data_IF_368739557423
#
_entry.id   IF_368739557423
#
_cell.length_a   1.000
_cell.length_b   1.000
_cell.length_c   1.000
_cell.angle_alpha   90.00
_cell.angle_beta   90.00
_cell.angle_gamma   90.00
#
_symmetry.space_group_name_H-M   'P 1'
#
loop_
_entity.id
_entity.type
_entity.pdbx_description
1 polymer ?
#
# COMPACT_ATOMS: atom_id res chain seq x y z
N UNK A 1 0.77 -26.59 -18.85
CA UNK A 1 0.85 -25.26 -19.01
C UNK A 1 0.13 -24.11 -18.72
N UNK A 2 -1.49 -23.93 -19.01
CA UNK A 2 -2.11 -23.02 -18.20
C UNK A 2 -2.15 -23.21 -16.22
N UNK A 3 -2.19 -24.26 -15.90
CA UNK A 3 -2.28 -24.52 -14.49
C UNK A 3 -0.57 -23.94 -13.59
N UNK A 4 0.43 -23.96 -14.60
CA UNK A 4 2.15 -23.69 -14.11
C UNK A 4 1.78 -22.08 -14.69
N UNK A 5 1.59 -21.62 -15.41
CA UNK A 5 1.37 -19.92 -15.37
C UNK A 5 0.34 -19.20 -14.34
N UNK A 6 -0.35 -19.98 -13.92
CA UNK A 6 -1.33 -19.55 -13.22
C UNK A 6 -0.57 -19.28 -11.72
N UNK A 7 0.03 -20.92 -11.23
CA UNK A 7 0.36 -20.90 -9.94
C UNK A 7 1.79 -19.46 -9.69
N UNK A 8 2.58 -19.29 -11.12
CA UNK A 8 3.69 -18.84 -11.53
C UNK A 8 2.92 -17.41 -10.94
N UNK A 9 2.04 -16.29 -11.69
CA UNK A 9 1.43 -15.41 -11.15
C UNK A 9 1.07 -14.84 -9.84
N UNK A 10 0.34 -16.02 -9.24
CA UNK A 10 -0.41 -16.48 -7.96
C UNK A 10 0.87 -16.53 -6.84
N UNK A 11 2.16 -16.72 -7.53
CA UNK A 11 3.30 -16.73 -6.21
C UNK A 11 3.75 -15.26 -6.21
N UNK A 12 4.17 -14.58 -7.72
CA UNK A 12 4.71 -13.63 -7.90
C UNK A 12 3.61 -12.62 -6.97
N UNK A 13 2.14 -12.79 -7.06
CA UNK A 13 1.50 -11.61 -6.42
C UNK A 13 1.81 -12.10 -4.91
N UNK A 14 1.67 -13.58 -4.29
CA UNK A 14 2.15 -13.75 -2.86
C UNK A 14 3.07 -12.77 -2.25
N UNK A 15 4.41 -13.06 -3.19
CA UNK A 15 6.00 -12.44 -2.72
C UNK A 15 5.58 -10.59 -2.75
N UNK A 16 5.12 -10.42 -3.85
CA UNK A 16 5.03 -9.05 -3.66
C UNK A 16 4.26 -8.22 -2.94
N UNK A 17 2.61 -9.04 -2.71
CA UNK A 17 2.45 -8.89 -1.14
C UNK A 17 3.18 -9.03 0.40
N UNK A 18 3.65 -9.66 0.93
CA UNK A 18 4.88 -9.90 1.45
C UNK A 18 6.11 -8.83 1.51
N UNK A 19 6.33 -8.78 0.26
CA UNK A 19 8.10 -7.57 -0.13
C UNK A 19 7.01 -6.24 0.64
N UNK A 20 5.86 -5.94 -0.26
CA UNK A 20 5.75 -4.32 0.16
C UNK A 20 4.69 -4.20 1.52
N UNK A 21 4.07 -5.23 2.29
CA UNK A 21 3.96 -5.33 3.67
C UNK A 21 4.70 -4.88 4.69
N UNK A 22 5.48 -5.92 4.73
CA UNK A 22 7.17 -5.79 5.00
C UNK A 22 7.76 -4.97 5.37
N UNK A 23 7.80 -3.84 3.76
CA UNK A 23 8.52 -2.74 3.99
C UNK A 23 7.60 -1.49 4.59
N UNK A 24 6.58 -1.83 4.23
CA UNK A 24 5.88 -0.62 4.79
C UNK A 24 6.27 -0.74 6.22
N UNK A 25 5.85 -1.68 6.88
CA UNK A 25 5.98 -2.09 8.05
C UNK A 25 7.48 -1.08 8.42
N UNK A 26 8.18 -1.99 8.27
CA UNK A 26 9.48 -1.04 8.67
C UNK A 26 9.77 0.38 7.92
N UNK A 27 9.14 0.98 6.77
CA UNK A 27 9.42 2.62 6.92
C UNK A 27 8.28 2.72 7.75
N UNK A 28 7.29 2.53 8.32
CA UNK A 28 5.96 3.16 9.43
C UNK A 28 7.60 3.00 10.66
N UNK A 29 8.11 2.01 10.89
CA UNK A 29 8.78 1.52 11.86
C UNK A 29 10.32 3.10 11.99
N UNK A 30 10.63 3.05 11.19
CA UNK A 30 11.85 4.18 11.20
C UNK A 30 11.00 5.44 11.02
N UNK A 31 10.17 5.97 10.18
CA UNK A 31 9.72 7.14 10.06
C UNK A 31 8.44 7.50 11.38
N UNK A 32 8.55 6.62 12.52
CA UNK A 32 7.82 6.95 13.84
C UNK A 32 6.48 7.50 13.38
N UNK A 33 5.46 7.47 12.81
CA UNK A 33 4.44 7.69 12.63
C UNK A 33 4.48 9.11 12.39
N UNK A 34 5.37 10.11 11.66
CA UNK A 34 5.24 11.54 11.50
C UNK A 34 5.06 11.71 9.80
N UNK A 35 5.08 10.90 9.26
CA UNK A 35 4.72 10.70 7.25
C UNK A 35 3.02 10.99 7.06
N UNK A 36 2.97 11.29 6.43
CA UNK A 36 1.30 11.15 5.70
C UNK A 36 0.85 9.89 5.15
N UNK A 37 0.19 9.15 5.34
CA UNK A 37 0.02 7.87 4.65
C UNK A 37 0.28 7.69 2.93
N UNK A 38 -0.13 8.41 2.41
CA UNK A 38 0.45 8.91 1.19
C UNK A 38 1.79 8.76 0.54
N UNK A 39 2.93 9.40 1.16
CA UNK A 39 4.17 9.57 1.34
C UNK A 39 4.55 8.26 1.79
N UNK A 40 3.85 7.45 3.35
CA UNK A 40 4.68 6.22 3.65
C UNK A 40 4.17 5.04 2.41
N UNK A 41 3.13 5.35 1.66
CA UNK A 41 2.66 4.42 0.80
C UNK A 41 3.82 4.05 -0.78
N UNK A 42 4.04 5.81 -0.85
CA UNK A 42 5.03 5.84 -1.89
C UNK A 42 6.66 5.68 -1.63
N UNK A 43 7.25 5.88 -0.55
CA UNK A 43 8.30 5.22 0.08
C UNK A 43 8.30 3.85 -0.01
N UNK A 44 7.21 3.14 0.77
CA UNK A 44 7.06 1.73 0.85
C UNK A 44 7.28 0.56 -0.58
N UNK A 45 6.41 1.56 -1.94
CA UNK A 45 6.36 1.25 -2.71
C UNK A 45 7.67 1.35 -3.32
N UNK A 46 8.80 2.39 -3.88
CA UNK A 46 10.16 2.66 -4.14
C UNK A 46 10.85 2.05 -3.85
N UNK A 47 11.52 1.53 -2.44
CA UNK A 47 11.69 0.40 -1.66
C UNK A 47 11.52 -0.59 -1.49
N UNK A 48 10.16 -1.10 -1.73
CA UNK A 48 9.71 -2.43 -2.43
C UNK A 48 10.48 -3.08 -3.57
N UNK A 49 10.56 -2.26 -4.66
CA UNK A 49 11.03 -2.27 -5.94
C UNK A 49 13.00 -2.31 -6.24
N UNK A 50 13.17 -1.16 -4.97
CA UNK A 50 14.92 -1.59 -4.72
C UNK A 50 15.40 -3.20 -4.19
N UNK A 51 14.29 -3.33 -3.34
CA UNK A 51 14.73 -4.53 -2.16
C UNK A 51 14.64 -5.62 -3.08
N UNK A 52 13.45 -5.94 -4.11
CA UNK A 52 13.19 -6.78 -5.16
C UNK A 52 14.32 -6.83 -6.24
N UNK A 53 14.82 -5.74 -6.51
CA UNK A 53 15.88 -5.80 -7.92
C UNK A 53 17.06 -6.40 -7.13
N UNK A 54 17.48 -6.02 -5.95
CA UNK A 54 18.80 -6.35 -5.23
C UNK A 54 18.78 -7.68 -4.95
N UNK A 55 17.35 -8.36 -4.35
CA UNK A 55 17.31 -9.67 -3.95
C UNK A 55 17.27 -10.44 -5.44
N UNK A 56 16.86 -10.26 -6.78
CA UNK A 56 16.90 -10.70 -7.60
C UNK A 56 18.02 -11.14 -7.88
N UNK A 57 18.92 -10.15 -7.99
CA UNK A 57 20.76 -10.06 -8.89
C UNK A 57 21.46 -10.96 -7.46
N UNK A 58 21.34 -10.41 -5.89
CA UNK A 58 22.06 -11.19 -4.96
C UNK A 58 21.88 -12.58 -4.40
N UNK A 59 19.77 -12.86 -4.47
CA UNK A 59 20.03 -14.02 -4.35
C UNK A 59 19.91 -15.79 -4.78
N UNK A 60 20.41 -15.03 -6.48
CA UNK A 60 19.29 -15.31 -7.58
C UNK A 60 18.53 -16.63 -7.37
N UNK A 61 17.51 -15.77 -6.80
CA UNK A 61 16.13 -16.38 -6.37
C UNK A 61 14.91 -16.41 -7.80
N UNK A 62 15.38 -17.51 -8.38
CA UNK A 62 15.00 -17.99 -9.40
C UNK A 62 13.97 -17.40 -10.53
N UNK A 63 14.31 -16.79 -11.88
CA UNK A 63 13.61 -16.39 -13.22
C UNK A 63 12.52 -15.49 -12.85
N UNK A 64 12.02 -15.05 -11.69
CA UNK A 64 11.11 -14.24 -11.30
C UNK A 64 11.59 -12.60 -11.73
N UNK A 65 11.39 -12.46 -13.48
CA UNK A 65 11.92 -11.15 -13.55
C UNK A 65 11.39 -9.69 -13.05
N UNK A 66 12.28 -9.36 -12.66
CA UNK A 66 11.37 -7.56 -12.49
C UNK A 66 10.30 -7.06 -13.16
N UNK A 67 10.23 -7.77 -14.28
CA UNK A 67 8.74 -7.92 -15.71
C UNK A 67 7.65 -8.70 -14.84
N UNK A 68 7.87 -9.44 -14.44
CA UNK A 68 6.89 -10.16 -13.94
C UNK A 68 6.19 -9.44 -12.06
N UNK A 69 6.94 -9.05 -11.37
CA UNK A 69 7.01 -8.64 -10.19
C UNK A 69 6.67 -7.32 -10.10
N UNK A 70 7.14 -6.62 -11.24
CA UNK A 70 6.40 -5.08 -11.48
C UNK A 70 5.05 -4.94 -11.25
N UNK A 71 4.41 -5.45 -12.43
CA UNK A 71 3.03 -5.35 -12.07
C UNK A 71 2.15 -5.79 -11.07
N UNK A 72 2.68 -6.99 -10.14
CA UNK A 72 2.40 -7.32 -9.36
C UNK A 72 2.56 -6.18 -7.85
N UNK A 73 3.82 -5.66 -8.02
CA UNK A 73 3.45 -4.71 -6.60
C UNK A 73 2.98 -3.45 -6.98
N UNK A 74 2.64 -3.12 -8.17
CA UNK A 74 1.59 -1.54 -8.62
C UNK A 74 0.26 -2.19 -8.55
N UNK A 75 -0.56 -3.31 -8.74
CA UNK A 75 -1.46 -4.12 -8.33
C UNK A 75 -1.79 -3.79 -6.67
N UNK A 76 -0.75 -4.12 -6.02
CA UNK A 76 -0.94 -4.36 -4.64
C UNK A 76 -0.49 -3.22 -4.10
N UNK A 77 -0.13 -2.04 -4.34
CA UNK A 77 0.05 -0.61 -4.32
C UNK A 77 -0.96 0.15 -4.41
N UNK A 78 -1.95 -0.17 -5.69
CA UNK A 78 -3.53 0.02 -5.99
C UNK A 78 -4.25 -0.13 -5.44
N UNK A 79 -3.98 -1.26 -4.87
CA UNK A 79 -5.22 -2.07 -3.96
C UNK A 79 -5.10 -0.98 -2.53
N UNK A 80 -3.72 -1.06 -2.19
CA UNK A 80 -3.49 -0.54 -0.64
C UNK A 80 -3.94 1.23 -0.51
N UNK A 81 -3.67 1.35 -1.73
CA UNK A 81 -3.92 2.90 -1.90
C UNK A 81 -5.64 3.47 -1.90
N UNK A 82 -6.45 2.42 -3.07
CA UNK A 82 -7.77 2.44 -2.55
C UNK A 82 -8.49 2.12 -1.40
N UNK A 83 -8.27 0.84 -0.67
CA UNK A 83 -8.31 0.80 0.71
C UNK A 83 -8.31 1.78 1.71
N UNK A 84 -6.98 2.42 1.49
CA UNK A 84 -7.34 3.81 2.72
C UNK A 84 -7.45 4.79 2.47
N UNK A 85 -8.32 4.88 0.92
CA UNK A 85 -9.17 6.20 0.81
C UNK A 85 -10.37 6.62 1.48
N UNK A 86 -11.08 5.32 1.96
CA UNK A 86 -11.87 5.65 2.86
C UNK A 86 -11.79 5.19 4.49
N UNK A 87 -12.44 6.16 5.32
CA UNK A 87 -12.97 6.34 6.54
C UNK A 87 -14.30 5.50 7.21
N UNK A 88 -14.66 4.93 7.90
CA UNK A 88 -16.51 4.77 8.69
C UNK A 88 -16.36 6.28 8.93
N UNK A 89 -17.94 6.55 9.11
CA UNK A 89 -18.32 8.02 9.80
C UNK A 89 -18.68 7.59 11.32
N UNK A 90 -18.13 7.95 12.14
CA UNK A 90 -18.32 7.91 13.50
C UNK A 90 -19.61 7.82 13.85
N UNK A 91 -20.91 8.49 13.31
CA UNK A 91 -21.93 8.11 13.62
C UNK A 91 -23.01 7.57 12.92
N UNK A 92 -22.78 7.19 11.89
CA UNK A 92 -23.54 6.35 11.33
C UNK A 92 -22.96 5.22 10.43
N UNK A 93 -21.63 5.25 10.70
CA UNK A 93 -20.23 3.52 10.10
C UNK A 93 -20.44 3.81 8.71
N UNK A 94 -21.18 4.34 7.95
CA UNK A 94 -21.17 4.60 6.05
C UNK A 94 -19.74 4.98 5.95
N UNK A 95 -20.04 4.01 4.90
CA UNK A 95 -17.97 4.40 4.14
C UNK A 95 -18.08 5.62 3.56
N UNK A 96 -17.02 6.42 4.15
CA UNK A 96 -17.10 8.21 3.42
C UNK A 96 -15.51 8.07 3.01
N UNK A 97 -15.04 9.48 1.96
CA UNK A 97 -13.94 9.68 1.92
C UNK A 97 -13.34 10.37 3.24
N UNK A 98 -11.91 9.84 3.31
CA UNK A 98 -10.63 10.34 4.44
C UNK A 98 -11.05 12.48 4.04
N UNK A 99 -11.16 12.67 3.20
CA UNK A 99 -11.20 14.07 2.81
C UNK A 99 -12.38 14.61 2.94
N UNK A 100 -13.72 13.79 3.23
CA UNK A 100 -15.15 14.01 3.59
C UNK A 100 -15.11 15.11 4.88
N UNK A 101 -15.74 16.17 5.08
CA UNK A 101 -15.82 17.01 5.80
C UNK A 101 -17.82 16.79 6.33
N UNK A 102 -18.23 15.79 5.63
CA UNK A 102 -19.86 15.87 6.38
C UNK A 102 -20.18 14.39 5.59
N UNK A 103 -20.86 14.05 6.32
CA UNK A 103 -21.39 12.46 5.96
C UNK A 103 -22.90 12.78 4.61
N UNK A 104 -22.69 11.87 3.68
CA UNK A 104 -23.55 12.40 2.44
C UNK A 104 -25.06 11.52 3.08
N UNK A 105 -24.95 10.77 4.35
CA UNK A 105 -25.93 9.48 4.56
C UNK A 105 -26.78 10.24 5.92
N UNK A 106 -25.74 10.48 6.81
CA UNK A 106 -26.36 11.13 7.92
C UNK A 106 -26.32 12.49 8.21
N UNK A 107 -25.96 13.37 7.35
CA UNK A 107 -25.17 14.85 7.53
C UNK A 107 -24.70 15.53 8.23
N UNK A 108 -23.84 14.64 8.77
CA UNK A 108 -23.18 15.08 10.22
C UNK A 108 -21.90 15.47 9.84
N UNK A 109 -21.27 16.77 10.02
CA UNK A 109 -20.31 17.53 9.82
C UNK A 109 -19.00 16.80 10.84
N UNK A 110 -17.90 16.90 10.54
CA UNK A 110 -16.75 16.11 11.69
C UNK A 110 -15.74 17.09 10.56
N UNK A 111 -15.20 17.54 11.38
CA UNK A 111 -13.58 18.01 11.04
C UNK A 111 -13.02 16.73 10.34
N UNK A 112 -12.64 17.26 8.96
CA UNK A 112 -11.57 16.13 8.35
C UNK A 112 -10.78 16.00 9.32
N UNK A 113 -10.54 15.15 9.56
CA UNK A 113 -8.49 14.79 10.50
C UNK A 113 -7.97 15.73 9.50
N UNK A 114 -7.77 16.99 9.34
CA UNK A 114 -6.69 17.92 9.15
C UNK A 114 -5.92 17.11 9.91
N UNK A 115 -4.57 16.70 8.80
CA UNK A 115 -3.56 16.45 9.11
C UNK A 115 -2.41 17.30 9.78
N UNK A 116 -2.76 17.44 11.44
CA UNK A 116 -2.66 18.54 12.37
C UNK A 116 -1.09 19.23 11.96
N UNK A 117 -1.23 19.64 11.09
CA UNK A 117 0.43 20.17 10.92
C UNK A 117 1.70 19.87 12.17
N UNK A 118 2.84 19.42 11.58
CA UNK A 118 3.98 19.54 12.47
C UNK A 118 5.03 20.10 10.69
N UNK A 119 4.54 21.39 10.69
CA UNK A 119 5.86 22.22 10.88
C UNK A 119 6.28 22.55 12.26
N UNK A 120 7.35 21.99 12.77
CA UNK A 120 8.17 22.37 13.70
C UNK A 120 9.31 21.60 13.38
#
# INVERSE_FOLDING_TARGET
MFLDLLSYYIGALIYAFFIYYAVMWVVRFATRKKLERFKEAIYSFIVSLIITAILTEVLYIWEVTLIHHFPMLILVFFFDYRANKYVKCPQCAEKIKVEANRCKHCHTTFQPKEDVNLTV
#
